data_IF_275227577631
#
_entry.id   IF_275227577631
#
_cell.length_a   1.000
_cell.length_b   1.000
_cell.length_c   1.000
_cell.angle_alpha   90.00
_cell.angle_beta   90.00
_cell.angle_gamma   90.00
#
_symmetry.space_group_name_H-M   'P 1'
#
loop_
_entity.id
_entity.type
_entity.pdbx_description
1 polymer ?
#
# COMPACT_ATOMS: atom_id res chain seq x y z
N UNK A 1 0.56 -1.86 -6.78
CA UNK A 1 -0.27 -2.62 -6.53
C UNK A 1 -1.43 -2.55 -7.28
N UNK A 2 -1.60 -3.26 -8.54
CA UNK A 2 -2.55 -3.27 -9.86
C UNK A 2 -3.53 -4.24 -9.13
N UNK A 3 -5.28 -4.39 -9.39
CA UNK A 3 -6.22 -5.28 -9.29
C UNK A 3 -6.55 -5.93 -10.64
N UNK A 4 -6.74 -7.48 -10.37
CA UNK A 4 -7.68 -8.11 -11.59
C UNK A 4 -8.84 -8.62 -10.72
N UNK A 5 -10.33 -8.25 -10.74
CA UNK A 5 -11.17 -8.92 -10.57
C UNK A 5 -12.14 -9.51 -12.10
N UNK A 6 -12.86 -10.12 -11.68
CA UNK A 6 -13.33 -11.33 -12.64
C UNK A 6 -14.26 -10.58 -13.81
N UNK A 7 -14.46 -9.22 -13.96
CA UNK A 7 -15.38 -8.62 -14.64
C UNK A 7 -14.70 -7.16 -15.45
N UNK A 8 -13.01 -7.17 -15.14
CA UNK A 8 -12.59 -6.04 -15.87
C UNK A 8 -12.09 -4.65 -15.50
N UNK A 9 -12.54 -4.40 -14.12
CA UNK A 9 -12.26 -3.10 -13.86
C UNK A 9 -10.90 -3.48 -12.44
N UNK A 10 -10.45 -2.49 -12.34
CA UNK A 10 -9.29 -2.74 -11.36
C UNK A 10 -8.87 -0.99 -11.07
N UNK A 11 -8.52 -1.21 -9.74
CA UNK A 11 -7.90 0.20 -8.94
C UNK A 11 -6.55 -0.29 -8.88
N UNK A 12 -6.16 1.42 -8.87
CA UNK A 12 -4.26 1.46 -8.79
C UNK A 12 -4.56 1.75 -7.32
N UNK A 13 -3.51 1.55 -6.55
CA UNK A 13 -3.16 2.70 -5.32
C UNK A 13 -2.76 3.99 -5.79
N UNK A 14 -3.18 4.77 -5.04
CA UNK A 14 -3.22 6.28 -5.02
C UNK A 14 -2.12 6.56 -4.00
N UNK A 15 -1.41 5.64 -3.43
CA UNK A 15 -0.23 5.96 -2.62
C UNK A 15 0.90 6.64 -3.53
N UNK A 16 1.81 6.95 -3.33
CA UNK A 16 3.15 7.49 -3.81
C UNK A 16 4.03 6.26 -3.34
N UNK A 17 3.81 5.25 -4.38
CA UNK A 17 4.43 3.96 -3.88
C UNK A 17 5.66 3.59 -4.23
N UNK A 18 6.20 4.16 -5.22
CA UNK A 18 7.53 4.12 -5.62
C UNK A 18 8.41 5.11 -4.25
N UNK A 19 7.99 6.55 -4.24
CA UNK A 19 8.43 6.97 -3.38
C UNK A 19 8.54 5.99 -1.98
N UNK A 20 7.35 5.39 -1.33
CA UNK A 20 7.55 4.46 0.02
C UNK A 20 8.15 3.44 -0.15
N UNK A 21 8.87 2.28 -1.23
CA UNK A 21 9.92 1.75 -1.42
C UNK A 21 10.80 2.28 -1.71
N UNK A 22 11.36 3.22 -2.33
CA UNK A 22 13.01 4.06 -2.28
C UNK A 22 13.14 4.09 -1.24
N UNK A 23 12.31 5.07 0.04
CA UNK A 23 12.64 5.29 1.45
C UNK A 23 12.55 4.37 2.34
N UNK A 24 11.85 2.85 2.24
CA UNK A 24 12.26 1.62 3.04
C UNK A 24 13.18 0.98 2.13
N UNK A 25 13.98 0.97 1.33
CA UNK A 25 14.85 0.29 0.50
C UNK A 25 16.42 1.45 1.35
N UNK A 26 16.26 2.80 0.93
CA UNK A 26 17.89 3.55 1.67
C UNK A 26 17.87 3.12 3.41
N UNK A 27 16.56 3.03 4.11
CA UNK A 27 16.02 2.57 5.53
C UNK A 27 16.48 1.39 5.96
N UNK A 28 17.11 0.23 4.79
CA UNK A 28 17.52 -0.62 5.38
C UNK A 28 16.53 -1.85 5.38
N UNK A 29 15.40 -1.37 4.95
CA UNK A 29 13.79 -2.42 4.94
C UNK A 29 13.71 -2.97 3.85
N UNK A 30 13.98 -4.42 3.53
CA UNK A 30 13.72 -5.03 1.98
C UNK A 30 12.06 -4.97 1.87
N UNK A 31 11.86 -4.32 0.50
CA UNK A 31 10.65 -4.02 -0.02
C UNK A 31 10.55 -4.01 -1.43
N UNK A 32 9.25 -4.56 -1.98
CA UNK A 32 8.93 -4.07 -3.11
C UNK A 32 7.58 -4.02 -3.78
N UNK A 33 7.18 -3.58 -4.98
CA UNK A 33 6.03 -2.94 -5.59
C UNK A 33 5.17 -4.21 -5.88
N UNK A 34 4.27 -4.79 -5.10
CA UNK A 34 3.31 -6.15 -5.51
C UNK A 34 2.39 -5.65 -6.53
N UNK A 35 2.27 -6.24 -7.43
CA UNK A 35 1.48 -5.95 -8.73
C UNK A 35 0.12 -6.70 -8.86
N UNK A 36 -0.10 -7.56 -7.52
CA UNK A 36 -1.43 -8.66 -7.67
C UNK A 36 -1.32 -8.43 -5.94
N UNK A 37 -2.96 -8.02 -5.26
CA UNK A 37 -2.80 -7.95 -3.45
C UNK A 37 -3.31 -9.15 -3.67
N UNK A 38 -3.28 -10.38 -4.47
CA UNK A 38 -4.24 -11.87 -3.86
C UNK A 38 -5.26 -11.82 -4.71
N UNK A 39 -6.06 -12.86 -4.50
CA UNK A 39 -7.49 -13.19 -4.64
C UNK A 39 -8.56 -13.20 -3.52
N UNK A 40 -8.09 -12.93 -2.31
CA UNK A 40 -8.59 -12.88 -0.64
C UNK A 40 -9.52 -11.37 -0.30
N UNK A 41 -9.18 -11.97 1.21
CA UNK A 41 -9.88 -10.14 1.60
C UNK A 41 -9.27 -9.11 1.38
N UNK A 42 -7.89 -9.44 1.47
CA UNK A 42 -7.18 -8.22 1.06
C UNK A 42 -7.39 -7.30 -0.05
N UNK A 43 -7.38 -8.28 -1.18
CA UNK A 43 -7.77 -7.82 -2.42
C UNK A 43 -9.20 -7.12 -2.57
N UNK A 44 -10.23 -7.60 -2.10
CA UNK A 44 -11.52 -7.01 -1.64
C UNK A 44 -11.26 -5.87 -1.30
N UNK A 45 -10.50 -5.96 0.41
CA UNK A 45 -10.75 -4.17 0.87
C UNK A 45 -10.34 -3.59 -0.24
N UNK A 46 -9.07 -3.58 -0.13
CA UNK A 46 -8.29 -2.74 -1.04
C UNK A 46 -9.07 -1.93 -2.55
N UNK A 47 -9.91 -3.47 -3.27
CA UNK A 47 -10.84 -2.60 -4.20
C UNK A 47 -11.99 -1.84 -4.11
N UNK A 48 -12.77 -2.20 -2.76
CA UNK A 48 -14.12 -1.88 -1.94
C UNK A 48 -13.37 -0.25 -1.51
N UNK A 49 -12.45 -0.35 -1.34
CA UNK A 49 -11.96 0.96 -0.65
C UNK A 49 -11.79 2.07 -1.75
N UNK A 50 -10.68 1.98 -2.65
CA UNK A 50 -10.55 2.80 -4.29
C UNK A 50 -11.58 2.93 -4.85
N UNK A 51 -12.66 1.88 -4.87
CA UNK A 51 -13.94 2.29 -5.85
C UNK A 51 -15.24 2.77 -5.44
N UNK A 52 -15.34 3.11 -3.91
CA UNK A 52 -15.94 3.90 -2.93
C UNK A 52 -15.18 5.41 -3.11
N UNK A 53 -14.16 5.41 -3.23
CA UNK A 53 -13.09 6.78 -3.06
C UNK A 53 -13.35 7.33 -4.90
N UNK A 54 -13.17 6.97 -5.30
CA UNK A 54 -13.38 6.81 -7.37
C UNK A 54 -14.89 7.24 -7.44
N UNK A 55 -15.88 6.47 -6.71
CA UNK A 55 -17.43 7.16 -6.86
C UNK A 55 -17.71 8.04 -6.29
N UNK A 56 -17.24 8.44 -4.82
CA UNK A 56 -17.69 9.93 -4.57
C UNK A 56 -16.87 10.97 -4.83
N UNK A 57 -15.64 10.63 -5.91
CA UNK A 57 -14.73 11.62 -6.29
C UNK A 57 -14.03 11.95 -5.46
N UNK A 58 -13.68 11.36 -4.00
CA UNK A 58 -12.98 11.74 -3.42
C UNK A 58 -11.11 12.13 -3.37
N UNK A 59 -10.49 13.20 -3.08
CA UNK A 59 -9.30 13.67 -3.33
C UNK A 59 -8.23 12.85 -2.37
N UNK A 60 -8.81 11.81 -1.33
CA UNK A 60 -8.36 10.59 -0.51
C UNK A 60 -7.48 9.82 -0.90
N UNK A 61 -6.04 9.88 -0.48
CA UNK A 61 -5.37 8.63 -1.13
C UNK A 61 -5.38 7.50 -0.18
N UNK A 62 -5.51 6.25 -1.16
CA UNK A 62 -5.32 5.15 -0.58
C UNK A 62 -4.67 4.07 -0.95
N UNK A 63 -4.40 3.08 -0.60
CA UNK A 63 -3.57 1.63 -0.75
C UNK A 63 -3.64 0.44 0.40
N UNK A 64 -3.04 -0.55 -0.37
CA UNK A 64 -2.75 -1.55 0.57
C UNK A 64 -1.06 -1.88 0.97
N UNK A 65 -0.57 -2.21 2.07
CA UNK A 65 0.60 -2.55 2.07
C UNK A 65 0.48 -4.45 3.15
N UNK A 66 0.96 -4.69 2.45
CA UNK A 66 1.63 -6.27 2.90
C UNK A 66 2.59 -6.26 3.94
N UNK A 67 2.12 -6.55 5.39
CA UNK A 67 3.65 -6.54 5.89
C UNK A 67 3.80 -8.16 6.15
N UNK A 68 5.18 -8.39 6.51
CA UNK A 68 5.70 -9.95 6.91
C UNK A 68 4.95 -10.49 8.22
N UNK A 69 4.57 -11.92 7.85
CA UNK A 69 4.29 -12.79 9.18
C UNK A 69 4.66 -12.31 9.98
N UNK A 70 4.22 -12.45 11.67
CA UNK A 70 4.53 -12.18 12.65
C UNK A 70 5.72 -13.64 13.40
N UNK A 71 6.95 -12.80 13.74
CA UNK A 71 8.58 -13.19 13.89
C UNK A 71 9.24 -13.36 12.36
N UNK A 72 8.93 -12.91 11.68
CA UNK A 72 10.15 -13.11 10.60
C UNK A 72 10.79 -11.57 10.77
N UNK A 73 10.29 -10.70 11.24
CA UNK A 73 11.14 -9.17 11.75
C UNK A 73 10.62 -9.06 13.34
N UNK A 74 11.73 -7.98 13.41
CA UNK A 74 11.51 -7.84 15.04
C UNK A 74 10.57 -6.42 14.64
N UNK A 75 9.47 -6.07 15.88
CA UNK A 75 8.99 -5.49 16.10
C UNK A 75 9.58 -3.97 15.98
N UNK A 76 10.45 -3.75 16.51
CA UNK A 76 10.92 -2.43 16.02
C UNK A 76 11.51 -2.24 14.84
N UNK A 77 11.80 -3.64 13.76
CA UNK A 77 11.92 -3.45 12.38
C UNK A 77 10.82 -2.76 11.64
N UNK A 78 9.27 -3.55 12.10
CA UNK A 78 8.11 -3.06 11.75
C UNK A 78 7.84 -1.79 12.17
N UNK A 79 8.26 -1.35 13.22
CA UNK A 79 7.63 0.12 13.70
C UNK A 79 8.55 0.99 12.75
N UNK A 80 9.73 1.07 12.58
CA UNK A 80 10.88 2.52 11.89
C UNK A 80 10.56 1.91 10.57
N UNK A 81 9.97 0.59 9.77
CA UNK A 81 9.20 1.00 8.27
C UNK A 81 8.00 1.60 8.45
N UNK A 82 7.12 1.29 9.21
CA UNK A 82 5.84 2.04 9.23
C UNK A 82 5.83 3.32 9.68
N UNK A 83 6.65 4.36 10.29
CA UNK A 83 7.36 5.45 10.72
C UNK A 83 7.85 6.08 9.11
N UNK A 84 8.90 5.23 8.15
CA UNK A 84 9.29 5.45 7.23
C UNK A 84 7.87 6.01 6.00
N UNK A 85 7.14 4.69 6.34
CA UNK A 85 6.00 4.87 5.16
C UNK A 85 5.10 6.43 5.18
N UNK A 86 4.88 6.51 7.03
CA UNK A 86 3.61 7.56 6.88
C UNK A 86 4.48 8.88 6.74
N UNK A 87 5.69 9.17 6.92
CA UNK A 87 6.57 10.41 6.72
C UNK A 87 6.53 10.53 5.36
N UNK A 88 6.55 9.28 4.59
CA UNK A 88 6.51 9.53 2.82
C UNK A 88 5.03 9.97 2.79
N UNK A 89 4.43 9.04 3.44
CA UNK A 89 3.07 9.95 2.67
C UNK A 89 2.35 11.24 3.66
N UNK A 90 2.71 11.37 4.48
CA UNK A 90 2.47 12.77 5.24
C UNK A 90 3.35 14.16 4.26
N UNK A 91 4.12 13.70 3.48
CA UNK A 91 4.98 14.50 2.75
C UNK A 91 4.40 14.74 1.60
N UNK A 92 3.74 13.84 1.14
CA UNK A 92 3.12 13.91 -0.54
C UNK A 92 1.86 14.35 -0.41
N UNK A 93 0.91 14.74 0.94
CA UNK A 93 -0.19 15.33 1.01
C UNK A 93 0.06 16.84 1.17
N UNK A 94 1.47 17.08 1.60
CA UNK A 94 1.44 18.54 1.47
C UNK A 94 2.30 19.40 0.73
#
# INVERSE_FOLDING_TARGET
MINYLKSGHYHFSTLPNRNIIDALLRGGHKSEISNTAGAYICNYLMYSTLHSLAESKSDTIAGFIHVPPFGLISEEELENAGRIILDVVARHLN
#
